data_IF_280162158209
#
_entry.id   IF_280162158209
#
_cell.length_a   1.000
_cell.length_b   1.000
_cell.length_c   1.000
_cell.angle_alpha   90.00
_cell.angle_beta   90.00
_cell.angle_gamma   90.00
#
_symmetry.space_group_name_H-M   'P 1'
#
loop_
_entity.id
_entity.type
_entity.pdbx_description
1 polymer ?
#
# COMPACT_ATOMS: atom_id res chain seq x y z
N UNK A 1 17.47 23.79 -0.59
CA UNK A 1 18.16 22.03 -0.90
C UNK A 1 19.26 22.21 -0.40
N UNK A 2 20.08 23.11 0.22
CA UNK A 2 21.35 23.63 0.93
C UNK A 2 21.25 23.45 2.15
N UNK A 3 19.74 23.80 2.82
CA UNK A 3 20.13 23.57 4.04
C UNK A 3 19.44 22.75 5.10
N UNK A 4 18.80 21.42 4.19
CA UNK A 4 18.90 20.11 4.69
C UNK A 4 19.70 19.27 4.82
N UNK A 5 20.54 19.27 3.83
CA UNK A 5 21.78 18.43 3.47
C UNK A 5 23.04 19.44 4.79
N UNK A 6 23.24 20.38 5.04
CA UNK A 6 24.22 21.06 5.87
C UNK A 6 23.44 20.72 7.00
N UNK A 7 22.09 20.57 7.49
CA UNK A 7 21.36 20.56 8.86
C UNK A 7 21.50 19.03 9.32
N UNK A 8 21.96 18.21 7.87
CA UNK A 8 21.97 16.33 8.17
C UNK A 8 22.94 16.17 8.94
N UNK A 9 24.47 17.11 8.26
CA UNK A 9 25.41 16.65 8.48
C UNK A 9 26.30 17.36 9.41
N UNK A 10 25.23 18.63 10.21
CA UNK A 10 25.76 19.02 11.48
C UNK A 10 25.23 17.87 12.48
N UNK A 11 23.90 17.01 11.89
CA UNK A 11 23.43 15.90 13.45
C UNK A 11 24.50 14.94 13.69
N UNK A 12 25.02 14.78 11.93
CA UNK A 12 25.72 13.19 11.75
C UNK A 12 27.17 13.70 12.72
N UNK A 13 27.24 14.89 12.44
CA UNK A 13 28.62 15.45 13.30
C UNK A 13 28.54 15.34 14.93
N UNK A 14 27.74 15.95 15.35
CA UNK A 14 27.33 15.73 16.81
C UNK A 14 27.18 14.10 17.28
N UNK A 15 27.47 13.14 16.29
CA UNK A 15 27.78 12.24 17.29
C UNK A 15 26.58 11.18 17.36
N UNK A 16 27.00 9.90 17.63
CA UNK A 16 25.83 8.42 18.27
C UNK A 16 25.32 8.74 19.74
N UNK A 17 24.63 8.48 19.83
CA UNK A 17 23.94 8.40 21.21
C UNK A 17 24.61 7.05 22.19
N UNK A 18 24.61 7.12 23.54
CA UNK A 18 25.49 6.51 24.67
C UNK A 18 24.81 5.15 24.07
N UNK A 19 25.15 4.24 24.52
CA UNK A 19 24.75 2.69 24.62
C UNK A 19 23.41 2.78 25.69
N UNK A 20 22.71 2.50 25.59
CA UNK A 20 20.79 2.55 26.10
C UNK A 20 21.05 1.12 26.69
N UNK A 21 20.93 0.83 27.57
CA UNK A 21 20.09 -0.55 28.30
C UNK A 21 18.95 -0.74 27.60
N UNK A 22 17.90 -2.04 27.43
CA UNK A 22 16.92 -2.10 27.47
C UNK A 22 16.40 -1.78 28.84
N UNK A 23 14.95 -1.73 29.14
CA UNK A 23 14.46 -1.53 30.14
C UNK A 23 14.30 -2.66 31.09
N UNK A 24 14.51 -3.91 30.26
CA UNK A 24 14.32 -5.55 31.37
C UNK A 24 15.81 -5.98 30.35
N UNK A 25 15.96 -7.04 31.47
CA UNK A 25 17.31 -8.16 30.85
C UNK A 25 15.95 -8.61 29.95
N UNK A 26 16.54 -9.61 29.30
CA UNK A 26 15.81 -10.60 28.51
C UNK A 26 14.87 -11.88 29.19
N UNK A 27 13.97 -12.05 28.88
CA UNK A 27 13.21 -12.72 30.41
C UNK A 27 11.81 -13.31 29.72
N UNK A 28 11.94 -14.39 30.48
CA UNK A 28 10.50 -15.37 29.99
C UNK A 28 9.23 -15.00 29.68
N UNK A 29 8.70 -14.05 30.69
CA UNK A 29 7.47 -13.46 30.47
C UNK A 29 7.35 -12.49 29.31
N UNK A 30 8.15 -11.83 28.72
CA UNK A 30 8.27 -11.54 27.61
C UNK A 30 8.14 -11.92 26.45
N UNK A 31 8.98 -13.24 26.36
CA UNK A 31 9.09 -13.94 24.94
C UNK A 31 7.82 -14.93 25.38
N UNK A 32 7.28 -15.35 26.59
CA UNK A 32 5.90 -15.85 26.34
C UNK A 32 4.65 -15.04 25.11
N UNK A 33 4.59 -13.76 25.77
CA UNK A 33 3.90 -12.58 25.40
C UNK A 33 4.29 -12.83 24.15
N UNK A 34 4.99 -12.68 23.62
CA UNK A 34 5.67 -12.47 21.92
C UNK A 34 5.08 -14.00 21.27
N UNK A 35 6.24 -14.74 21.92
CA UNK A 35 5.03 -16.26 20.99
C UNK A 35 3.98 -16.40 21.26
N UNK A 36 2.87 -15.94 21.75
CA UNK A 36 1.73 -16.62 21.73
C UNK A 36 0.70 -15.33 20.44
N UNK A 37 1.33 -13.79 21.09
CA UNK A 37 0.99 -13.12 19.96
C UNK A 37 1.23 -13.39 19.15
N UNK A 38 2.56 -13.74 18.36
CA UNK A 38 2.85 -14.38 16.77
C UNK A 38 2.37 -15.36 16.38
N UNK A 39 2.10 -16.39 17.21
CA UNK A 39 1.42 -17.61 17.38
C UNK A 39 2.55 -18.70 16.64
N UNK A 40 4.58 -18.54 17.41
CA UNK A 40 5.68 -19.35 17.14
C UNK A 40 5.35 -20.39 17.93
N UNK A 41 5.39 -21.28 18.11
CA UNK A 41 5.32 -22.57 18.53
C UNK A 41 6.76 -23.20 18.79
N UNK A 42 7.36 -22.50 18.42
CA UNK A 42 9.35 -23.46 18.41
C UNK A 42 9.24 -23.76 19.75
N UNK A 43 9.43 -24.60 20.33
CA UNK A 43 9.87 -25.63 21.63
C UNK A 43 10.85 -24.82 22.44
N UNK A 44 12.25 -24.58 21.81
CA UNK A 44 13.85 -24.29 22.16
C UNK A 44 13.22 -22.48 22.89
N UNK A 45 12.43 -21.82 22.80
CA UNK A 45 11.68 -20.63 23.11
C UNK A 45 10.82 -21.11 24.79
N UNK A 46 11.05 -22.17 25.22
CA UNK A 46 9.65 -21.90 26.34
C UNK A 46 10.42 -24.17 27.04
N UNK A 47 10.54 -24.36 25.94
CA UNK A 47 11.20 -25.72 26.79
C UNK A 47 12.44 -25.98 26.75
N UNK A 48 13.54 -25.75 28.08
CA UNK A 48 14.67 -26.43 28.41
C UNK A 48 15.07 -27.36 28.00
N UNK A 49 14.43 -28.20 27.97
CA UNK A 49 14.97 -29.57 27.26
C UNK A 49 15.02 -29.77 26.02
N UNK A 50 14.16 -29.31 25.08
CA UNK A 50 13.84 -28.90 23.32
C UNK A 50 15.42 -28.23 23.24
N UNK A 51 15.25 -26.81 23.83
CA UNK A 51 16.81 -26.24 23.97
C UNK A 51 18.29 -26.92 23.86
N UNK A 52 18.16 -27.54 24.75
CA UNK A 52 19.43 -28.63 24.75
C UNK A 52 19.46 -29.17 23.63
N UNK A 53 18.49 -29.90 23.41
CA UNK A 53 18.30 -31.38 22.37
C UNK A 53 18.90 -30.44 20.91
N UNK A 54 18.38 -29.26 21.04
CA UNK A 54 19.17 -28.02 19.81
C UNK A 54 20.49 -27.60 19.80
N UNK A 55 21.15 -28.07 21.04
CA UNK A 55 22.66 -27.66 20.92
C UNK A 55 22.52 -26.21 21.91
N UNK A 56 21.43 -25.64 22.66
CA UNK A 56 21.49 -24.29 23.20
C UNK A 56 21.87 -24.89 25.04
N UNK A 57 22.69 -23.87 25.76
CA UNK A 57 22.71 -24.16 27.09
C UNK A 57 21.45 -24.40 27.79
N UNK A 58 20.38 -23.76 27.04
CA UNK A 58 19.03 -23.84 27.78
C UNK A 58 18.15 -22.89 26.64
N UNK A 59 17.17 -22.59 27.44
CA UNK A 59 16.09 -21.64 26.49
C UNK A 59 16.84 -20.36 26.66
N UNK A 60 16.26 -20.08 25.27
CA UNK A 60 16.81 -18.62 24.62
C UNK A 60 15.35 -17.99 23.54
N UNK A 61 16.10 -16.71 23.57
CA UNK A 61 14.94 -15.59 23.45
C UNK A 61 14.55 -15.81 21.41
N UNK A 62 13.49 -15.84 20.99
CA UNK A 62 13.56 -15.40 19.26
C UNK A 62 14.60 -14.57 18.82
N UNK A 63 15.42 -14.54 17.97
CA UNK A 63 16.25 -13.75 17.50
C UNK A 63 15.52 -12.21 16.83
N UNK A 64 14.39 -12.30 16.37
CA UNK A 64 13.53 -11.34 16.18
C UNK A 64 12.99 -10.53 16.93
N UNK A 65 13.18 -10.98 18.13
CA UNK A 65 12.67 -10.22 19.47
C UNK A 65 13.64 -8.99 19.69
N UNK A 66 15.13 -8.94 19.45
CA UNK A 66 16.44 -8.40 19.67
C UNK A 66 15.77 -6.76 19.73
N UNK A 67 15.08 -6.14 18.96
CA UNK A 67 14.72 -4.47 18.81
C UNK A 67 13.57 -4.75 19.79
N UNK A 68 12.86 -5.78 20.48
CA UNK A 68 11.66 -5.38 21.46
C UNK A 68 12.35 -5.31 22.67
N UNK A 69 13.34 -6.04 22.97
CA UNK A 69 14.15 -5.50 24.47
C UNK A 69 14.76 -4.18 24.36
N UNK A 70 14.62 -3.56 23.36
CA UNK A 70 15.61 -1.74 23.73
C UNK A 70 13.90 -0.79 23.21
N UNK A 71 12.48 -1.81 22.69
CA UNK A 71 11.83 -0.41 22.58
C UNK A 71 11.27 0.79 23.31
N UNK A 72 11.11 2.01 23.05
CA UNK A 72 10.76 3.07 24.55
C UNK A 72 10.01 2.75 25.42
N UNK A 73 8.45 1.63 24.86
CA UNK A 73 7.52 1.51 26.10
C UNK A 73 6.24 2.78 25.39
N UNK A 74 5.54 2.41 26.42
CA UNK A 74 4.06 3.85 25.75
C UNK A 74 4.22 4.82 26.80
N UNK A 75 5.38 4.80 27.67
CA UNK A 75 5.66 6.52 28.03
C UNK A 75 7.18 6.62 27.85
N UNK A 76 7.97 6.17 27.13
CA UNK A 76 9.69 6.37 26.87
C UNK A 76 9.38 7.34 26.07
N UNK A 77 10.67 8.09 26.28
CA UNK A 77 10.95 9.47 25.53
C UNK A 77 12.45 8.83 25.00
N UNK A 78 12.38 9.68 23.74
CA UNK A 78 13.51 9.36 22.82
C UNK A 78 14.96 10.05 23.60
N UNK A 79 15.81 9.67 23.71
CA UNK A 79 17.28 10.55 24.29
C UNK A 79 18.02 11.43 23.86
N UNK A 80 18.06 12.68 24.54
CA UNK A 80 18.77 14.04 23.86
C UNK A 80 19.65 13.68 23.32
N UNK A 81 20.68 12.85 22.82
CA UNK A 81 21.62 12.58 22.12
C UNK A 81 21.16 11.66 21.41
N UNK A 82 20.02 11.01 20.30
CA UNK A 82 19.40 10.22 19.52
C UNK A 82 19.23 11.20 18.18
N UNK A 83 20.11 10.79 17.28
CA UNK A 83 20.46 11.67 15.88
C UNK A 83 19.17 11.71 15.22
N UNK A 84 17.95 10.76 15.35
CA UNK A 84 17.28 10.55 14.48
C UNK A 84 16.45 11.54 15.33
N UNK A 85 16.17 12.41 16.71
CA UNK A 85 14.92 12.90 16.81
C UNK A 85 14.91 14.66 16.13
N UNK A 86 16.29 14.92 16.28
CA UNK A 86 16.21 16.21 15.41
C UNK A 86 16.05 15.27 13.71
N UNK A 87 16.58 15.05 13.41
CA UNK A 87 15.91 14.66 11.68
C UNK A 87 14.53 14.21 11.45
N UNK A 88 14.02 13.79 12.48
CA UNK A 88 12.41 13.84 12.42
C UNK A 88 11.88 15.38 11.91
N UNK A 89 12.44 16.04 13.22
CA UNK A 89 11.72 17.45 13.14
C UNK A 89 12.22 17.78 12.36
N UNK A 90 13.67 17.74 11.35
CA UNK A 90 14.06 19.08 10.23
C UNK A 90 13.16 18.65 8.96
N UNK A 91 12.48 17.39 9.07
CA UNK A 91 11.74 16.76 7.79
C UNK A 91 10.81 17.38 8.34
N UNK A 92 10.12 17.09 9.19
CA UNK A 92 8.75 17.31 9.52
C UNK A 92 8.65 18.71 9.29
N UNK A 93 9.71 19.69 9.76
CA UNK A 93 9.70 21.66 9.63
C UNK A 93 9.52 21.33 8.25
N UNK A 94 10.51 20.90 7.20
CA UNK A 94 10.38 20.79 5.69
C UNK A 94 8.87 20.39 4.80
N UNK A 95 7.85 19.87 5.37
CA UNK A 95 6.60 19.31 5.65
C UNK A 95 6.61 17.85 4.80
N UNK A 96 7.69 17.40 5.14
CA UNK A 96 8.18 15.78 5.02
C UNK A 96 7.52 15.07 6.25
N UNK A 97 6.11 15.19 6.48
CA UNK A 97 5.29 14.59 7.58
C UNK A 97 5.18 12.91 7.64
N UNK A 98 4.63 12.44 6.53
CA UNK A 98 4.64 11.16 6.14
C UNK A 98 5.99 10.43 6.69
N UNK A 99 5.83 9.46 7.38
CA UNK A 99 6.97 8.19 7.87
C UNK A 99 6.49 6.58 6.98
N UNK A 100 7.27 5.77 6.75
CA UNK A 100 7.24 4.69 6.50
C UNK A 100 8.91 3.79 6.85
N UNK A 101 8.61 2.64 6.97
CA UNK A 101 9.94 1.87 7.27
C UNK A 101 10.10 1.31 5.89
N UNK A 102 11.06 1.36 4.91
CA UNK A 102 10.97 0.79 3.53
C UNK A 102 12.15 -1.11 3.75
N UNK A 103 13.04 -0.49 4.56
CA UNK A 103 13.59 -1.96 4.50
C UNK A 103 14.75 -2.27 5.85
N UNK A 104 14.37 -3.29 6.45
CA UNK A 104 14.82 -3.61 7.69
C UNK A 104 15.93 -5.81 7.39
N UNK A 105 17.18 -4.97 7.89
CA UNK A 105 18.45 -6.20 7.96
C UNK A 105 18.66 -5.97 8.94
N UNK A 106 18.43 -7.45 9.96
CA UNK A 106 18.75 -8.10 10.81
C UNK A 106 19.35 -8.87 10.54
N UNK A 107 21.37 -8.88 11.31
CA UNK A 107 22.10 -10.23 11.70
C UNK A 107 21.74 -9.92 12.62
N UNK A 108 21.90 -11.58 12.92
CA UNK A 108 22.26 -12.09 14.49
C UNK A 108 23.38 -12.98 14.79
N UNK A 109 24.29 -12.42 15.58
CA UNK A 109 25.98 -12.84 15.87
C UNK A 109 25.75 -14.00 16.78
N UNK A 110 24.94 -14.53 17.78
CA UNK A 110 23.77 -15.37 18.40
C UNK A 110 23.08 -15.28 19.21
N UNK A 111 22.25 -16.27 19.40
CA UNK A 111 20.76 -16.39 20.32
C UNK A 111 21.13 -15.63 21.58
N UNK A 112 20.10 -15.44 22.17
CA UNK A 112 20.08 -14.32 23.64
C UNK A 112 19.74 -15.27 24.64
N UNK A 113 19.70 -14.90 25.60
CA UNK A 113 19.24 -16.15 27.09
C UNK A 113 18.36 -15.57 27.92
N UNK A 114 17.22 -15.96 28.79
CA UNK A 114 17.16 -15.05 29.90
C UNK A 114 18.08 -14.96 31.03
N UNK A 115 18.11 -13.58 31.34
CA UNK A 115 19.05 -12.86 32.21
C UNK A 115 20.16 -12.38 31.38
N UNK A 116 20.24 -11.39 30.24
CA UNK A 116 21.32 -11.39 29.94
C UNK A 116 20.25 -9.84 29.41
N UNK A 117 21.39 -9.06 29.97
CA UNK A 117 21.18 -7.13 30.05
C UNK A 117 21.52 -6.77 28.16
N UNK A 118 20.67 -6.51 27.37
CA UNK A 118 21.17 -6.23 26.42
C UNK A 118 21.21 -4.80 25.87
N UNK A 119 22.13 -3.92 25.50
CA UNK A 119 22.09 -2.57 25.40
C UNK A 119 21.87 -2.09 23.80
N UNK A 120 21.37 -0.85 23.64
CA UNK A 120 21.78 -0.43 22.01
C UNK A 120 22.48 0.83 21.86
N UNK A 121 23.02 0.49 20.40
CA UNK A 121 23.45 1.83 20.03
C UNK A 121 23.11 1.91 18.94
N UNK A 122 23.04 3.20 17.85
CA UNK A 122 22.49 3.67 17.01
C UNK A 122 23.57 4.99 16.53
N UNK A 123 23.67 4.33 15.00
CA UNK A 123 24.76 5.33 13.98
C UNK A 123 23.75 5.48 12.76
N UNK A 124 23.82 6.99 12.35
CA UNK A 124 23.32 7.78 11.33
C UNK A 124 24.10 7.36 10.14
N UNK A 125 23.37 6.62 9.23
CA UNK A 125 23.77 6.17 7.98
C UNK A 125 23.39 7.70 6.64
N UNK A 126 23.62 7.03 5.35
CA UNK A 126 23.07 7.77 4.56
C UNK A 126 21.63 8.57 4.37
N UNK A 127 22.38 9.75 4.13
CA UNK A 127 20.31 10.33 3.77
C UNK A 127 20.16 10.75 2.46
N UNK A 128 19.41 10.44 1.62
CA UNK A 128 19.62 10.55 0.44
C UNK A 128 17.85 10.59 0.06
N UNK A 129 18.09 12.16 -0.73
CA UNK A 129 16.79 12.66 -1.38
C UNK A 129 17.02 14.25 -2.13
N UNK A 130 16.17 14.76 -2.37
CA UNK A 130 14.75 14.73 -2.59
C UNK A 130 14.60 13.23 -3.81
N UNK A 131 13.24 12.21 -3.60
CA UNK A 131 13.32 11.45 -4.96
C UNK A 131 11.71 11.72 -4.94
N UNK A 132 11.09 11.29 -6.33
CA UNK A 132 10.10 10.93 -6.02
C UNK A 132 9.76 9.41 -5.61
N UNK A 133 8.54 9.24 -5.21
CA UNK A 133 8.35 7.98 -4.68
C UNK A 133 6.45 7.68 -5.15
N UNK A 134 5.97 6.77 -4.79
CA UNK A 134 4.88 6.38 -5.20
C UNK A 134 3.74 6.95 -4.06
N UNK A 135 4.27 7.33 -2.73
CA UNK A 135 3.55 7.98 -1.47
C UNK A 135 3.71 9.50 -1.94
N UNK A 136 4.67 10.21 -2.81
CA UNK A 136 4.89 11.04 -2.93
C UNK A 136 6.14 11.27 -2.97
N UNK A 137 7.07 13.16 -3.04
CA UNK A 137 8.31 13.57 -2.28
C UNK A 137 8.96 13.18 -0.88
N UNK A 138 10.12 12.12 -1.24
CA UNK A 138 10.84 11.98 0.49
C UNK A 138 12.32 11.98 -0.13
N UNK A 139 12.81 11.51 1.19
CA UNK A 139 14.07 11.63 1.60
C UNK A 139 14.09 9.88 2.09
N UNK A 140 15.20 9.16 1.75
CA UNK A 140 15.71 8.01 2.76
C UNK A 140 16.44 8.51 3.72
N UNK A 141 16.61 7.54 4.47
CA UNK A 141 17.11 7.61 5.86
C UNK A 141 17.52 6.59 6.68
N UNK A 142 19.13 6.17 6.69
CA UNK A 142 19.06 4.65 6.74
C UNK A 142 20.07 5.03 8.54
N UNK A 143 19.96 4.36 9.12
CA UNK A 143 20.52 3.74 10.55
C UNK A 143 21.55 2.32 10.37
N UNK A 144 22.02 2.43 10.91
CA UNK A 144 23.17 0.93 11.49
C UNK A 144 22.79 1.06 13.01
N UNK A 145 22.73 -0.13 13.61
CA UNK A 145 21.76 0.25 14.84
C UNK A 145 22.76 -1.06 15.48
N UNK A 146 23.16 -1.49 16.25
CA UNK A 146 23.94 -2.44 17.28
C UNK A 146 23.69 -2.93 18.38
N UNK A 147 23.74 -4.19 19.01
CA UNK A 147 22.76 -4.30 20.12
C UNK A 147 24.32 -5.39 20.63
N UNK A 148 24.64 -4.99 22.23
CA UNK A 148 25.41 -5.92 22.77
C UNK A 148 24.82 -5.99 24.35
N UNK A 149 25.59 -7.45 24.52
CA UNK A 149 25.56 -7.79 26.14
C UNK A 149 27.12 -7.67 26.96
N UNK A 150 27.09 -6.89 27.52
CA UNK A 150 28.42 -6.34 27.81
C UNK A 150 29.19 -5.71 26.55
N UNK A 151 30.34 -5.54 26.83
CA UNK A 151 31.30 -5.66 25.16
C UNK A 151 30.76 -6.49 24.06
N UNK A 152 30.36 -7.45 23.93
CA UNK A 152 29.65 -8.34 22.93
C UNK A 152 28.80 -7.96 21.85
N UNK A 153 29.20 -7.54 20.80
CA UNK A 153 27.88 -7.44 19.51
C UNK A 153 27.15 -8.97 20.00
N UNK A 154 26.14 -9.00 19.84
CA UNK A 154 25.16 -10.07 19.90
C UNK A 154 24.55 -9.45 18.17
N UNK A 155 23.72 -8.80 17.92
CA UNK A 155 22.98 -8.53 17.04
C UNK A 155 23.17 -6.80 15.94
N UNK A 156 23.14 -6.57 14.82
CA UNK A 156 23.22 -5.75 14.15
C UNK A 156 21.87 -5.48 13.27
N UNK A 157 21.93 -4.49 12.93
CA UNK A 157 20.25 -4.01 11.82
C UNK A 157 20.78 -2.68 11.54
N UNK A 158 20.75 -3.18 9.62
CA UNK A 158 20.39 -2.00 8.66
C UNK A 158 18.95 -1.73 8.74
N UNK A 159 18.67 -0.09 8.80
CA UNK A 159 17.25 0.62 8.92
C UNK A 159 17.00 1.62 7.86
N UNK A 160 15.87 1.04 6.86
CA UNK A 160 15.72 2.20 6.44
C UNK A 160 14.52 2.75 6.45
N UNK A 161 13.99 4.19 6.42
CA UNK A 161 12.93 4.66 6.13
C UNK A 161 13.37 5.64 4.88
N UNK A 162 11.20 5.99 4.76
CA UNK A 162 11.47 7.06 4.31
C UNK A 162 10.15 8.15 4.56
N UNK A 163 10.66 9.12 4.90
CA UNK A 163 10.10 10.94 5.15
C UNK A 163 9.80 11.21 3.46
N UNK A 164 8.45 11.94 3.42
CA UNK A 164 7.89 11.83 2.13
C UNK A 164 6.93 12.97 3.03
N UNK A 165 6.56 14.08 1.63
CA UNK A 165 5.57 15.11 1.39
C UNK A 165 4.44 13.74 1.18
N UNK A 166 3.66 13.65 2.23
CA UNK A 166 1.74 12.87 1.54
C UNK A 166 1.79 13.66 0.43
N UNK A 167 1.66 12.88 -0.51
CA UNK A 167 0.59 13.24 -1.67
C UNK A 167 -0.56 14.00 -1.51
N UNK A 168 -1.18 14.84 -1.45
CA UNK A 168 -2.45 15.33 -1.62
C UNK A 168 -3.10 13.96 -2.01
N UNK A 169 -3.86 13.30 -1.26
CA UNK A 169 -4.76 12.46 -1.80
C UNK A 169 -5.31 12.88 -2.87
N UNK A 170 -5.22 12.45 -4.45
CA UNK A 170 -5.92 13.24 -5.60
C UNK A 170 -7.36 13.36 -4.97
N UNK A 171 -7.60 14.05 -5.08
CA UNK A 171 -9.29 14.71 -4.66
C UNK A 171 -9.87 13.90 -5.98
N UNK A 172 -9.55 13.05 -6.95
CA UNK A 172 -10.51 12.33 -7.52
C UNK A 172 -11.77 12.16 -6.85
N UNK A 173 -12.95 11.97 -7.25
CA UNK A 173 -14.39 11.78 -6.98
C UNK A 173 -14.45 10.58 -5.82
N UNK A 174 -14.47 11.36 -4.59
CA UNK A 174 -14.96 10.20 -3.58
C UNK A 174 -15.85 8.86 -4.22
N UNK A 175 -14.93 7.54 -3.92
CA UNK A 175 -16.80 6.71 -4.18
C UNK A 175 -17.83 7.36 -3.92
N UNK A 176 -18.96 7.83 -5.06
CA UNK A 176 -20.14 8.01 -4.88
C UNK A 176 -20.73 7.63 -3.73
N UNK A 177 -21.36 8.25 -2.60
CA UNK A 177 -22.47 7.78 -1.27
C UNK A 177 -23.37 6.73 -1.28
N UNK A 178 -23.83 6.75 -2.93
CA UNK A 178 -24.82 5.59 -3.30
C UNK A 178 -24.52 3.61 -3.46
N UNK A 179 -22.93 4.40 -3.15
CA UNK A 179 -21.75 2.69 -3.56
C UNK A 179 -21.02 2.60 -2.39
N UNK A 180 -21.33 1.28 -2.31
CA UNK A 180 -20.40 0.83 -0.76
C UNK A 180 -19.06 -0.20 -1.78
N UNK A 181 -18.13 0.23 -1.32
CA UNK A 181 -16.93 -0.37 -1.94
C UNK A 181 -17.06 -1.63 -1.55
N UNK A 182 -17.01 -1.82 -0.63
CA UNK A 182 -16.44 -3.59 0.43
C UNK A 182 -17.58 -4.39 -0.46
N UNK A 183 -18.83 -4.01 -0.40
CA UNK A 183 -20.10 -5.06 -0.68
C UNK A 183 -20.14 -5.18 -2.22
N UNK A 184 -19.44 -4.36 -3.14
CA UNK A 184 -19.04 -4.37 -4.74
C UNK A 184 -18.78 -5.51 -5.46
N UNK A 185 -19.21 -6.23 -6.40
CA UNK A 185 -18.51 -7.08 -6.93
C UNK A 185 -17.69 -6.43 -7.60
N UNK A 186 -16.31 -7.03 -7.71
CA UNK A 186 -15.02 -6.18 -8.62
C UNK A 186 -15.11 -6.92 -10.03
N UNK A 187 -15.11 -6.46 -11.02
CA UNK A 187 -15.07 -7.39 -11.99
C UNK A 187 -13.47 -7.97 -12.33
N UNK A 188 -13.82 -8.91 -12.85
CA UNK A 188 -12.74 -10.08 -13.00
C UNK A 188 -11.81 -9.44 -14.33
N UNK A 189 -10.89 -9.26 -14.25
CA UNK A 189 -10.02 -8.92 -15.61
C UNK A 189 -9.51 -10.97 -16.22
N UNK A 190 -9.58 -10.59 -17.18
CA UNK A 190 -8.94 -12.07 -17.94
C UNK A 190 -8.22 -11.25 -18.87
N UNK A 191 -7.18 -12.13 -19.43
CA UNK A 191 -6.07 -11.90 -20.20
C UNK A 191 -6.60 -11.16 -21.54
N UNK A 192 -7.58 -11.76 -22.24
CA UNK A 192 -8.48 -11.48 -23.45
C UNK A 192 -8.92 -9.37 -23.00
N UNK A 193 -9.28 -9.82 -21.91
CA UNK A 193 -10.24 -7.98 -21.17
C UNK A 193 -9.10 -7.26 -20.47
N UNK A 194 -7.95 -7.51 -20.57
CA UNK A 194 -6.94 -6.92 -20.19
C UNK A 194 -6.56 -5.14 -20.61
N UNK A 195 -6.31 -5.73 -21.71
CA UNK A 195 -6.51 -4.32 -22.39
C UNK A 195 -7.34 -3.25 -22.24
N UNK A 196 -8.62 -3.75 -21.88
CA UNK A 196 -10.11 -2.83 -21.59
C UNK A 196 -9.93 -2.35 -20.31
N UNK A 197 -10.04 -3.02 -19.37
CA UNK A 197 -9.53 -3.07 -17.57
C UNK A 197 -8.41 -2.13 -17.31
N UNK A 198 -7.64 -2.25 -18.44
CA UNK A 198 -6.21 -1.10 -17.60
C UNK A 198 -6.55 0.02 -18.26
N UNK A 199 -7.26 -0.04 -19.72
CA UNK A 199 -7.95 1.49 -20.24
C UNK A 199 -8.77 2.02 -18.96
N UNK A 200 -9.81 1.14 -18.59
CA UNK A 200 -10.71 1.88 -17.45
C UNK A 200 -9.79 2.49 -16.40
N UNK A 201 -8.83 1.94 -15.97
CA UNK A 201 -8.08 2.13 -15.29
C UNK A 201 -7.45 3.63 -15.81
N UNK A 202 -6.64 3.47 -16.41
CA UNK A 202 -5.95 4.64 -17.02
C UNK A 202 -7.18 6.07 -17.64
N UNK A 203 -8.25 5.64 -17.50
CA UNK A 203 -9.29 6.75 -17.71
C UNK A 203 -9.84 6.73 -18.75
N UNK A 204 -9.39 5.80 -20.05
CA UNK A 204 -9.77 5.15 -21.05
C UNK A 204 -10.72 4.45 -21.34
N UNK A 205 -11.63 4.43 -22.61
CA UNK A 205 -12.63 3.82 -22.98
C UNK A 205 -11.64 2.76 -24.60
N UNK A 206 -11.13 2.12 -23.77
CA UNK A 206 -10.71 1.20 -25.13
C UNK A 206 -11.39 0.01 -25.70
N UNK A 207 -11.73 0.39 -27.12
CA UNK A 207 -12.22 -0.57 -27.61
C UNK A 207 -11.74 -2.05 -28.76
N UNK A 208 -12.01 -2.78 -28.95
CA UNK A 208 -11.48 -3.67 -29.60
C UNK A 208 -11.40 -3.59 -30.96
N UNK A 209 -9.92 -3.20 -31.37
CA UNK A 209 -9.99 -3.21 -32.94
C UNK A 209 -9.40 -4.40 -33.37
N UNK A 210 -10.72 -5.02 -34.58
CA UNK A 210 -10.18 -6.55 -35.42
C UNK A 210 -9.19 -6.12 -36.58
N UNK A 211 -8.46 -7.30 -37.34
CA UNK A 211 -7.77 -7.15 -38.36
C UNK A 211 -8.18 -6.67 -39.36
N UNK A 212 -9.56 -6.61 -39.87
CA UNK A 212 -10.37 -5.67 -40.79
C UNK A 212 -10.80 -4.27 -40.56
N UNK A 213 -10.44 -3.76 -39.65
CA UNK A 213 -10.72 -2.48 -39.03
C UNK A 213 -11.76 -2.82 -38.39
N UNK A 214 -12.81 -3.00 -38.25
CA UNK A 214 -13.98 -3.18 -37.74
C UNK A 214 -13.33 -3.16 -36.15
N UNK A 215 -14.47 -2.57 -35.40
CA UNK A 215 -14.73 -2.15 -33.63
C UNK A 215 -15.81 -3.33 -33.21
N UNK A 216 -15.24 -3.86 -32.21
CA UNK A 216 -15.92 -4.50 -30.88
C UNK A 216 -15.97 -4.58 -29.74
N UNK A 217 -17.05 -4.71 -29.59
CA UNK A 217 -17.68 -4.92 -28.10
C UNK A 217 -18.55 -5.79 -27.81
N UNK A 218 -19.11 -6.74 -26.82
CA UNK A 218 -18.12 -6.87 -25.71
C UNK A 218 -17.00 -7.29 -26.29
N UNK A 219 -15.24 -7.10 -25.67
CA UNK A 219 -14.30 -8.06 -26.29
C UNK A 219 -14.18 -9.71 -26.40
N UNK A 220 -14.05 -9.48 -27.59
CA UNK A 220 -14.05 -11.14 -28.38
C UNK A 220 -12.89 -12.26 -27.71
N UNK A 221 -12.82 -13.37 -26.89
CA UNK A 221 -11.80 -13.77 -26.90
C UNK A 221 -10.96 -14.73 -27.84
N UNK A 222 -12.13 -14.91 -28.72
CA UNK A 222 -11.51 -16.08 -29.50
C UNK A 222 -11.46 -15.51 -31.16
N UNK A 223 -10.45 -14.91 -31.00
CA UNK A 223 -9.77 -14.41 -32.27
C UNK A 223 -8.59 -15.30 -32.29
N UNK A 224 -8.71 -15.24 -34.02
CA UNK A 224 -7.41 -17.08 -34.11
C UNK A 224 -6.10 -16.50 -34.84
N UNK A 225 -5.22 -15.83 -33.15
CA UNK A 225 -4.29 -14.94 -33.47
C UNK A 225 -3.10 -15.53 -32.57
N UNK A 226 -1.76 -15.72 -32.70
CA UNK A 226 -0.96 -16.04 -31.32
C UNK A 226 -1.15 -15.51 -29.73
N UNK A 227 -1.45 -16.62 -28.88
CA UNK A 227 -1.90 -16.40 -27.38
C UNK A 227 -1.24 -14.89 -26.64
N UNK A 228 0.28 -15.10 -27.35
CA UNK A 228 1.36 -13.91 -26.95
C UNK A 228 1.09 -12.44 -27.92
N UNK A 229 0.06 -12.43 -28.92
CA UNK A 229 -0.02 -11.29 -29.49
C UNK A 229 -0.92 -10.59 -29.03
N UNK A 230 -0.52 -8.97 -28.77
CA UNK A 230 -1.53 -8.01 -27.97
C UNK A 230 -3.07 -8.02 -28.62
N UNK A 231 -3.63 -7.34 -28.40
CA UNK A 231 -5.54 -7.21 -28.31
C UNK A 231 -5.04 -6.13 -28.93
N UNK A 232 -5.66 -5.37 -30.21
CA UNK A 232 -5.53 -4.03 -30.75
C UNK A 232 -6.41 -3.22 -30.34
N UNK A 233 -6.64 -1.88 -30.35
CA UNK A 233 -7.96 -1.26 -29.59
C UNK A 233 -7.75 0.15 -30.45
N UNK A 234 -8.65 0.90 -30.50
CA UNK A 234 -8.70 2.14 -30.11
C UNK A 234 -9.34 3.27 -29.21
N UNK A 235 -8.85 4.01 -28.78
CA UNK A 235 -9.74 5.14 -27.69
C UNK A 235 -10.37 5.80 -28.29
N UNK A 236 -11.89 5.22 -27.35
CA UNK A 236 -12.74 5.79 -27.43
C UNK A 236 -12.50 7.38 -27.19
N UNK A 237 -13.85 8.25 -27.76
CA UNK A 237 -14.08 9.11 -27.17
C UNK A 237 -15.06 9.72 -25.97
N UNK A 238 -15.76 8.61 -25.44
CA UNK A 238 -16.38 8.35 -24.30
C UNK A 238 -17.55 8.77 -24.65
N UNK A 239 -18.23 9.21 -25.81
CA UNK A 239 -19.51 10.23 -26.02
C UNK A 239 -20.41 8.93 -26.78
N UNK A 240 -22.06 8.75 -26.34
CA UNK A 240 -22.50 8.55 -26.85
C UNK A 240 -24.01 8.95 -26.51
N UNK A 241 -24.98 8.25 -27.49
CA UNK A 241 -26.22 8.71 -26.56
C UNK A 241 -26.85 7.12 -26.03
N UNK A 242 -28.39 7.33 -25.09
CA UNK A 242 -28.80 6.46 -24.43
C UNK A 242 -29.65 5.56 -25.71
N UNK A 243 -28.89 4.05 -26.08
CA UNK A 243 -29.60 3.18 -27.13
C UNK A 243 -31.21 2.74 -26.53
N UNK A 244 -30.71 2.19 -25.53
CA UNK A 244 -32.46 1.48 -24.65
C UNK A 244 -31.83 2.10 -23.07
N UNK A 245 -32.52 1.62 -22.23
CA UNK A 245 -31.81 1.55 -20.60
C UNK A 245 -33.34 1.01 -19.68
N UNK A 246 -32.75 0.46 -18.57
CA UNK A 246 -33.90 -0.19 -17.68
C UNK A 246 -33.47 0.70 -15.92
N UNK A 247 -35.01 1.06 -15.76
CA UNK A 247 -34.73 0.69 -14.24
C UNK A 247 -34.75 0.10 -13.26
N UNK A 248 -33.11 0.41 -12.41
CA UNK A 248 -33.55 -1.13 -11.58
C UNK A 248 -34.04 -1.18 -10.05
N UNK A 249 -35.23 -1.23 -9.62
CA UNK A 249 -35.89 -0.68 -8.51
C UNK A 249 -35.92 -2.23 -7.26
N UNK A 250 -35.90 -3.46 -7.87
CA UNK A 250 -35.44 -4.69 -7.27
C UNK A 250 -35.16 -5.66 -7.95
N UNK A 251 -34.28 -6.70 -7.39
CA UNK A 251 -34.16 -7.07 -6.09
C UNK A 251 -32.96 -6.53 -5.52
N UNK A 252 -32.55 -6.05 -4.30
CA UNK A 252 -31.45 -5.23 -3.45
C UNK A 252 -30.25 -5.91 -4.23
N UNK A 253 -29.27 -5.18 -4.64
CA UNK A 253 -28.11 -5.65 -5.80
C UNK A 253 -26.90 -4.96 -4.40
N UNK A 254 -25.80 -5.93 -4.48
CA UNK A 254 -25.14 -5.64 -3.28
C UNK A 254 -24.13 -4.45 -3.00
N UNK A 255 -23.59 -3.26 -2.90
CA UNK A 255 -22.94 -2.27 -2.69
C UNK A 255 -23.91 -1.15 -3.67
N UNK A 256 -25.10 -1.40 -3.55
CA UNK A 256 -25.79 -0.44 -4.37
C UNK A 256 -26.94 0.69 -3.48
N UNK A 257 -27.44 1.93 -3.86
CA UNK A 257 -28.84 2.51 -3.56
C UNK A 257 -29.70 2.09 -4.41
N UNK A 258 -30.56 2.05 -4.03
CA UNK A 258 -31.90 1.92 -5.64
C UNK A 258 -32.85 2.81 -5.53
N UNK A 259 -33.27 3.51 -6.71
CA UNK A 259 -33.44 2.61 -8.21
C UNK A 259 -32.39 3.40 -8.35
N UNK A 260 -31.49 2.70 -9.64
CA UNK A 260 -30.77 3.27 -10.22
C UNK A 260 -30.96 2.30 -12.34
N UNK A 261 -30.17 3.32 -12.68
CA UNK A 261 -30.45 3.52 -14.06
C UNK A 261 -29.51 2.32 -14.97
N UNK A 262 -30.04 1.63 -15.66
CA UNK A 262 -28.94 0.90 -16.31
C UNK A 262 -28.42 1.19 -18.28
N UNK A 263 -28.47 1.86 -18.36
CA UNK A 263 -28.27 2.26 -19.91
C UNK A 263 -27.12 1.24 -20.52
N UNK A 264 -27.69 1.05 -21.76
CA UNK A 264 -27.22 0.26 -23.11
C UNK A 264 -26.40 2.18 -23.92
N UNK A 265 -25.55 2.20 -23.92
CA UNK A 265 -25.26 3.99 -25.00
C UNK A 265 -24.62 2.95 -26.29
N UNK A 266 -24.73 3.58 -27.28
CA UNK A 266 -24.10 3.57 -28.77
C UNK A 266 -23.15 4.68 -28.81
N UNK A 267 -22.23 4.22 -28.84
CA UNK A 267 -20.72 5.36 -28.71
C UNK A 267 -20.76 5.85 -29.66
N UNK A 268 -19.97 6.87 -30.20
CA UNK A 268 -19.86 7.81 -31.80
C UNK A 268 -19.31 6.79 -32.56
N UNK A 269 -18.36 5.87 -32.25
CA UNK A 269 -17.69 5.02 -32.60
C UNK A 269 -18.58 3.63 -33.19
N UNK A 270 -19.91 3.60 -32.86
CA UNK A 270 -20.67 2.65 -33.54
C UNK A 270 -20.83 1.18 -32.76
N UNK A 271 -20.02 0.64 -31.73
CA UNK A 271 -20.42 0.35 -30.87
C UNK A 271 -21.58 0.58 -29.32
N UNK A 272 -21.96 -0.65 -29.01
CA UNK A 272 -22.48 -0.31 -27.84
C UNK A 272 -22.05 -1.14 -26.68
N UNK A 273 -22.45 -0.25 -25.58
CA UNK A 273 -21.95 -0.43 -24.41
C UNK A 273 -22.79 -0.13 -23.38
N UNK A 274 -22.96 -1.62 -22.51
CA UNK A 274 -23.39 -1.67 -21.22
C UNK A 274 -23.08 -1.07 -19.94
N UNK A 275 -23.39 -0.03 -19.34
CA UNK A 275 -22.97 0.49 -18.25
C UNK A 275 -24.26 1.69 -17.14
N UNK A 276 -24.23 1.25 -16.18
CA UNK A 276 -24.66 2.63 -15.51
C UNK A 276 -24.63 3.89 -15.71
N UNK A 277 -25.72 4.83 -15.70
CA UNK A 277 -26.05 5.80 -15.75
C UNK A 277 -26.65 6.49 -14.53
N UNK A 278 -25.32 7.50 -14.42
CA UNK A 278 -25.29 7.84 -12.83
C UNK A 278 -25.56 9.70 -12.91
N UNK A 279 -26.01 9.92 -11.69
CA UNK A 279 -26.02 11.79 -11.59
C UNK A 279 -27.54 11.84 -12.65
N UNK A 280 -28.36 11.31 -12.52
CA UNK A 280 -29.93 11.74 -13.68
C UNK A 280 -31.08 10.95 -12.84
N UNK A 281 -32.01 11.59 -12.39
CA UNK A 281 -33.32 11.44 -12.10
C UNK A 281 -33.91 9.89 -13.10
N UNK A 282 -33.86 8.93 -12.65
CA UNK A 282 -34.48 7.81 -13.61
C UNK A 282 -35.83 8.25 -14.36
N UNK A 283 -36.73 9.29 -13.77
CA UNK A 283 -38.06 9.97 -14.38
C UNK A 283 -37.55 10.48 -15.86
N UNK A 284 -36.57 10.69 -15.79
CA UNK A 284 -36.14 12.01 -17.12
C UNK A 284 -34.87 11.10 -17.78
N UNK A 285 -34.87 10.12 -17.93
CA UNK A 285 -34.08 9.17 -19.08
C UNK A 285 -34.56 9.10 -19.89
N UNK A 286 -34.32 9.56 -21.48
CA UNK A 286 -35.02 9.30 -22.72
C UNK A 286 -33.71 8.26 -23.69
N UNK A 287 -34.84 7.88 -24.46
CA UNK A 287 -33.76 7.28 -25.55
C UNK A 287 -33.42 8.59 -26.08
N UNK A 288 -32.01 8.34 -26.96
CA UNK A 288 -31.69 9.97 -27.37
C UNK A 288 -30.90 10.64 -26.65
N UNK A 289 -30.96 10.60 -25.52
CA UNK A 289 -29.67 11.35 -24.47
C UNK A 289 -28.54 11.31 -24.50
N UNK A 290 -27.86 11.96 -24.68
CA UNK A 290 -26.67 12.33 -25.09
C UNK A 290 -25.95 12.10 -23.24
N UNK A 291 -24.77 11.60 -23.98
CA UNK A 291 -24.17 10.77 -22.33
C UNK A 291 -22.44 10.95 -22.73
N UNK A 292 -21.81 10.79 -21.91
CA UNK A 292 -20.43 10.67 -21.83
C UNK A 292 -20.03 9.48 -20.81
N UNK A 293 -19.02 9.06 -21.01
CA UNK A 293 -18.39 8.07 -19.92
C UNK A 293 -17.56 8.45 -18.83
N UNK A 294 -17.74 8.06 -18.07
CA UNK A 294 -17.19 9.00 -16.36
C UNK A 294 -16.39 7.58 -15.37
N UNK A 295 -15.30 7.60 -14.97
CA UNK A 295 -14.61 6.47 -13.79
C UNK A 295 -14.68 6.95 -12.52
N UNK A 296 -15.13 6.39 -11.83
CA UNK A 296 -15.24 6.01 -10.50
C UNK A 296 -14.14 5.06 -9.71
N UNK A 297 -13.16 5.89 -9.52
CA UNK A 297 -11.60 5.13 -8.49
C UNK A 297 -12.37 4.63 -6.93
N UNK A 298 -12.14 3.28 -7.07
CA UNK A 298 -11.81 2.54 -5.87
C UNK A 298 -10.61 2.46 -5.19
N UNK A 299 -10.48 3.13 -3.95
CA UNK A 299 -9.20 3.09 -2.79
C UNK A 299 -9.06 1.51 -2.88
N UNK A 300 -8.00 1.51 -2.52
CA UNK A 300 -7.50 -0.08 -1.63
C UNK A 300 -7.76 0.24 -0.82
N UNK A 301 -8.44 -1.04 0.10
CA UNK A 301 -9.00 -1.27 1.00
C UNK A 301 -9.03 -2.87 1.89
N UNK A 302 -9.83 -3.23 2.88
CA UNK A 302 -9.75 -4.43 3.16
C UNK A 302 -10.37 -5.39 2.53
N UNK A 303 -10.93 -5.08 1.28
CA UNK A 303 -11.88 -6.11 0.28
C UNK A 303 -11.03 -5.88 -0.78
N UNK A 304 -9.54 -5.78 -0.60
CA UNK A 304 -8.90 -5.74 -1.77
C UNK A 304 -7.63 -4.27 -2.33
N UNK A 305 -6.90 -4.74 -3.87
CA UNK A 305 -6.62 -3.53 -4.22
C UNK A 305 -7.10 -2.60 -4.78
N UNK A 306 -6.62 -1.55 -5.10
CA UNK A 306 -7.50 -0.03 -6.32
C UNK A 306 -7.92 -0.69 -7.08
N UNK A 307 -9.04 0.02 -7.72
CA UNK A 307 -10.24 -0.79 -8.89
C UNK A 307 -10.64 0.55 -9.63
N UNK A 308 -10.94 0.49 -10.81
CA UNK A 308 -11.80 1.55 -11.17
C UNK A 308 -13.05 0.98 -12.16
N UNK A 309 -13.91 1.35 -12.05
CA UNK A 309 -15.16 1.28 -12.45
C UNK A 309 -15.57 2.24 -14.01
N UNK A 310 -15.90 2.18 -15.01
CA UNK A 310 -16.88 3.19 -15.80
C UNK A 310 -18.07 3.33 -15.84
N UNK A 311 -18.68 4.26 -16.03
CA UNK A 311 -20.57 3.92 -15.74
C UNK A 311 -20.53 5.49 -17.05
N UNK A 312 -21.61 5.87 -17.28
CA UNK A 312 -22.15 7.00 -17.55
C UNK A 312 -22.36 7.96 -16.63
N UNK A 313 -22.71 9.58 -17.67
CA UNK A 313 -23.51 10.73 -16.70
C UNK A 313 -23.90 11.48 -17.93
N UNK A 314 -24.90 11.86 -17.72
CA UNK A 314 -26.10 13.27 -19.38
C UNK A 314 -24.53 13.98 -19.50
N UNK A 315 -24.26 14.74 -20.50
CA UNK A 315 -23.46 15.04 -21.74
C UNK A 315 -24.55 16.39 -21.63
N UNK A 316 -24.02 17.30 -20.80
CA UNK A 316 -24.66 18.82 -21.14
C UNK A 316 -24.62 19.32 -22.44
#
# INVERSE_FOLDING_TARGET
MTDIQEAVAEIKAAGGPKPRAGRDPVNQPMVNNWVEAIGDRNPIYVDEAAARAAGHPGIVAPPAMIQVWTMFGLSGERPKDDPMGPIMELFDNAGYIGVVATNCEQTYHRYLRPGEQVSITSEMGDVIGPKQTGLGEGYFINQHIIWRVGDEDVAEMNWRILKFKPREAASGPAVPEDLDPDAMMRPSSSRDTAFFWEGVKAHELRIQRRPDGSLQHPPVPAVWQDKAAPIDYVVASGNGTVFSFVVHHAPKVPGRTLPFVIALVELEEGVRMLGELRGVDPATVKIGMPVRATYIDFPAGDSGPEWTLYAWEPRA
#
